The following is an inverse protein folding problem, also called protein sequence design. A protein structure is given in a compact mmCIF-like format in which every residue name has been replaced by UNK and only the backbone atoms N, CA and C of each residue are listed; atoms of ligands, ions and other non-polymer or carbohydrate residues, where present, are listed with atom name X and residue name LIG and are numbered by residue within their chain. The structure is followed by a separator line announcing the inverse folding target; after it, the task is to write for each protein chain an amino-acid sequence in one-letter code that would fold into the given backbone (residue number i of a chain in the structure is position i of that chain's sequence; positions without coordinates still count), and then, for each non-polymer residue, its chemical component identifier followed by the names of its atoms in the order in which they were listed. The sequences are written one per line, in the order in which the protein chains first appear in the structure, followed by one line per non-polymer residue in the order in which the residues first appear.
data_IF_234053036197
#
_entry.id   IF_234053036197
#
_cell.length_a   1.000
_cell.length_b   1.000
_cell.length_c   1.000
_cell.angle_alpha   90.00
_cell.angle_beta   90.00
_cell.angle_gamma   90.00
#
_symmetry.space_group_name_H-M   'P 1'
#
loop_
_entity.id
_entity.type
_entity.pdbx_description
1 polymer ?
#
# COMPACT_ATOMS: atom_id res chain seq x y z
N UNK A 1 -20.23 14.62 -3.38
CA UNK A 1 -20.07 14.58 -3.76
C UNK A 1 -19.42 14.19 -2.74
N UNK A 2 -19.18 13.65 -2.24
CA UNK A 2 -18.21 13.62 -1.55
C UNK A 2 -18.02 12.29 -1.01
N UNK A 3 -18.46 11.35 -1.50
CA UNK A 3 -18.69 10.90 -1.14
C UNK A 3 -17.62 9.79 -1.49
N UNK A 4 -16.65 10.42 -3.07
CA UNK A 4 -16.03 9.91 -3.27
C UNK A 4 -14.84 9.66 -2.59
N UNK A 5 -14.44 10.81 -1.38
CA UNK A 5 -13.64 11.07 -1.11
C UNK A 5 -13.54 9.99 0.32
N UNK A 6 -14.01 8.89 0.28
CA UNK A 6 -13.92 7.83 0.99
C UNK A 6 -12.69 6.81 -0.20
N UNK A 7 -12.89 6.81 -1.05
CA UNK A 7 -12.18 6.19 -1.88
C UNK A 7 -10.49 6.64 -2.10
N UNK A 8 -10.78 7.58 -2.08
CA UNK A 8 -9.50 8.88 -1.74
C UNK A 8 -9.00 8.60 -1.06
N UNK A 9 -9.49 8.42 -0.23
CA UNK A 9 -8.72 8.26 1.62
C UNK A 9 -7.90 6.92 1.74
N UNK A 10 -7.89 5.92 1.18
CA UNK A 10 -7.81 4.95 1.45
C UNK A 10 -6.19 4.50 0.41
N UNK A 11 -6.00 5.76 0.23
CA UNK A 11 -4.07 5.72 -0.35
C UNK A 11 -3.38 7.36 -0.31
N UNK A 12 -3.07 7.50 0.57
CA UNK A 12 -1.79 8.78 0.82
C UNK A 12 -0.94 9.01 0.78
N UNK A 13 -0.57 10.27 -0.39
CA UNK A 13 0.52 10.55 -0.86
C UNK A 13 1.37 11.03 0.35
N UNK A 14 2.83 11.13 0.33
CA UNK A 14 3.65 11.94 0.85
C UNK A 14 5.06 11.76 0.60
N UNK A 15 5.65 13.09 0.80
CA UNK A 15 7.33 12.90 0.31
C UNK A 15 8.27 12.28 1.18
N UNK A 16 9.03 11.78 0.59
CA UNK A 16 10.16 10.75 1.86
C UNK A 16 11.12 11.60 1.82
N UNK A 17 12.16 11.34 2.60
CA UNK A 17 13.27 11.88 2.99
C UNK A 17 13.87 12.39 1.78
N UNK A 18 14.04 12.07 0.87
CA UNK A 18 14.31 12.33 -0.48
C UNK A 18 14.11 12.89 -1.68
N UNK A 19 12.79 13.60 -1.05
CA UNK A 19 12.07 14.23 -2.30
C UNK A 19 10.57 13.37 -3.11
N UNK A 20 11.43 12.02 -2.59
CA UNK A 20 10.36 11.09 -3.91
C UNK A 20 9.07 11.19 -3.19
N UNK A 21 8.08 11.55 -4.12
CA UNK A 21 6.81 10.83 -3.79
C UNK A 21 6.29 9.32 -3.81
N UNK A 22 5.61 9.02 -2.45
CA UNK A 22 5.23 7.90 -2.45
C UNK A 22 4.08 8.00 -1.95
N UNK A 23 3.49 6.82 -1.45
CA UNK A 23 1.81 6.34 -1.05
C UNK A 23 2.07 5.10 0.21
N UNK A 24 1.28 5.46 0.88
CA UNK A 24 0.87 4.13 2.30
C UNK A 24 -0.40 4.57 1.99
N UNK A 25 -1.17 3.26 2.47
CA UNK A 25 -2.71 2.94 2.32
C UNK A 25 -3.27 2.91 3.92
N UNK A 26 -4.42 3.23 3.87
CA UNK A 26 -5.21 3.76 5.11
C UNK A 26 -5.08 2.24 5.90
N UNK A 27 -4.81 2.67 7.32
CA UNK A 27 -4.51 1.29 8.21
C UNK A 27 -5.91 0.43 7.87
N UNK A 28 -7.17 0.60 8.46
CA UNK A 28 -8.13 0.09 8.26
C UNK A 28 -7.99 -0.81 7.22
N UNK A 29 -7.74 -0.47 5.94
CA UNK A 29 -7.01 -1.38 4.57
C UNK A 29 -6.65 -2.15 4.92
N UNK A 30 -4.98 -2.40 5.84
CA UNK A 30 -4.34 -3.41 5.56
C UNK A 30 -4.64 -4.01 6.40
N UNK A 31 -5.77 -3.40 7.81
CA UNK A 31 -6.59 -4.91 8.73
C UNK A 31 -7.47 -5.58 8.18
N UNK A 32 -7.94 -5.06 7.31
CA UNK A 32 -8.76 -5.78 6.79
C UNK A 32 -8.54 -6.74 5.92
N UNK A 33 -7.49 -6.19 4.98
CA UNK A 33 -6.57 -7.42 4.07
C UNK A 33 -5.90 -8.78 5.24
N UNK A 34 -5.49 -8.27 6.36
CA UNK A 34 -5.13 -9.15 6.89
C UNK A 34 -5.80 -10.29 7.84
N UNK A 35 -6.97 -9.19 8.23
CA UNK A 35 -8.11 -10.30 8.78
C UNK A 35 -8.90 -11.27 8.11
N UNK A 36 -8.76 -10.82 6.44
CA UNK A 36 -9.71 -11.94 5.65
C UNK A 36 -8.72 -12.70 5.20
N UNK A 37 -7.43 -12.95 5.34
CA UNK A 37 -6.50 -13.45 4.19
C UNK A 37 -6.23 -13.08 3.09
N UNK A 38 -6.54 -12.10 2.92
CA UNK A 38 -6.18 -11.34 1.37
C UNK A 38 -5.06 -11.11 1.42
N UNK A 39 -4.29 -12.26 0.01
CA UNK A 39 -2.84 -11.33 0.01
C UNK A 39 -2.73 -10.50 -1.00
N UNK A 40 -2.81 -9.28 -0.72
CA UNK A 40 -2.55 -7.92 -0.91
C UNK A 40 -1.55 -7.45 -0.90
N UNK A 41 -1.21 -6.80 -1.29
CA UNK A 41 0.18 -6.20 -1.00
C UNK A 41 0.26 -4.59 -1.92
N UNK A 42 0.69 -4.05 -1.56
CA UNK A 42 0.48 -2.47 -2.00
C UNK A 42 2.07 -1.71 -2.17
N UNK A 43 1.88 -0.71 -3.70
CA UNK A 43 2.86 -0.12 -4.39
C UNK A 43 3.36 0.80 -3.53
N UNK A 44 4.33 1.61 -3.01
CA UNK A 44 4.74 2.56 -2.03
C UNK A 44 4.73 3.89 -3.68
N UNK A 45 5.22 3.37 -4.55
CA UNK A 45 5.98 4.36 -5.57
C UNK A 45 4.37 4.78 -6.26
N UNK A 46 3.66 3.99 -6.88
CA UNK A 46 2.44 4.54 -7.63
C UNK A 46 1.06 4.58 -6.45
N UNK A 47 0.95 3.94 -5.53
CA UNK A 47 -0.10 3.17 -4.87
C UNK A 47 -1.04 2.40 -4.86
N UNK A 48 -0.98 1.64 -6.37
CA UNK A 48 -1.61 0.34 -6.76
C UNK A 48 -1.37 -0.79 -5.82
N UNK A 49 -2.76 -1.48 -5.58
CA UNK A 49 -3.32 -2.37 -4.80
C UNK A 49 -2.95 -3.34 -5.98
N UNK A 50 -2.11 -4.55 -5.65
CA UNK A 50 -1.52 -5.59 -6.04
C UNK A 50 -2.20 -6.71 -5.05
N UNK A 51 -2.91 -7.43 -5.69
CA UNK A 51 -3.11 -9.27 -5.50
C UNK A 51 -2.02 -10.48 -5.75
N UNK A 52 -2.55 -11.08 -4.65
CA UNK A 52 -1.68 -12.56 -5.05
C UNK A 52 0.16 -12.05 -4.32
N UNK A 53 0.27 -10.91 -3.65
CA UNK A 53 1.47 -10.43 -2.77
C UNK A 53 1.10 -11.01 -1.43
N UNK A 54 2.17 -11.81 -1.15
CA UNK A 54 2.85 -12.85 0.21
C UNK A 54 2.78 -11.54 1.43
N UNK A 55 1.73 -11.64 2.39
CA UNK A 55 1.78 -10.80 3.59
C UNK A 55 3.24 -10.36 4.01
N UNK A 56 4.11 -11.03 4.05
CA UNK A 56 5.69 -10.63 4.45
C UNK A 56 6.12 -10.11 3.28
N UNK A 57 6.09 -10.21 1.83
CA UNK A 57 6.78 -9.31 0.74
C UNK A 57 7.57 -7.95 1.38
N UNK A 58 8.28 -8.07 0.50
CA UNK A 58 9.30 -6.73 0.13
C UNK A 58 9.73 -6.48 -0.64
N UNK A 59 9.40 -5.62 -1.49
CA UNK A 59 10.04 -4.85 -2.75
C UNK A 59 9.63 -6.19 -4.18
N UNK A 60 8.69 -5.84 -3.85
CA UNK A 60 8.57 -7.08 -4.83
C UNK A 60 8.04 -6.15 -6.62
N UNK A 61 7.79 -6.25 -7.46
CA UNK A 61 7.63 -5.61 -8.98
C UNK A 61 6.76 -5.05 -8.77
N UNK A 62 6.22 -3.68 -9.29
CA UNK A 62 5.05 -3.53 -9.21
C UNK A 62 4.75 -3.52 -10.80
N UNK A 63 3.63 -4.48 -11.19
CA UNK A 63 3.24 -4.64 -12.64
C UNK A 63 2.82 -3.80 -12.98
N UNK A 64 1.98 -2.41 -12.04
CA UNK A 64 2.06 -0.75 -12.88
C UNK A 64 2.54 -0.24 -13.65
N UNK A 65 3.82 0.20 -12.44
CA UNK A 65 4.75 0.82 -12.66
C UNK A 65 6.23 0.50 -12.18
N UNK A 66 6.65 -0.85 -12.54
CA UNK A 66 7.65 -1.59 -12.64
C UNK A 66 8.52 -1.25 -11.59
N UNK A 67 8.09 -0.39 -10.87
CA UNK A 67 9.38 0.07 -9.38
C UNK A 67 9.09 -1.01 -8.38
N UNK A 68 10.50 -1.37 -7.61
CA UNK A 68 10.09 -2.45 -7.34
C UNK A 68 9.95 -2.31 -5.29
N UNK A 69 8.45 -1.88 -5.09
CA UNK A 69 7.95 -1.13 -4.06
C UNK A 69 6.77 -1.33 -3.55
N UNK A 70 6.40 -3.06 -4.09
CA UNK A 70 5.43 -3.44 -3.60
C UNK A 70 5.56 -4.11 -2.47
N UNK A 71 4.83 -3.90 -1.18
CA UNK A 71 5.09 -4.75 -0.04
C UNK A 71 3.71 -5.22 0.35
N UNK A 72 3.89 -5.83 1.46
CA UNK A 72 2.47 -6.93 1.69
C UNK A 72 1.70 -6.35 2.78
N UNK A 73 0.79 -6.78 3.50
CA UNK A 73 0.30 -5.57 4.26
C UNK A 73 0.30 -5.83 5.63
N UNK A 74 1.03 -6.89 6.01
CA UNK A 74 1.65 -7.31 6.94
C UNK A 74 2.63 -7.01 7.28
N UNK A 75 3.46 -6.44 6.29
CA UNK A 75 4.80 -6.20 6.14
C UNK A 75 4.63 -4.35 6.43
N UNK A 76 3.74 -3.80 5.57
CA UNK A 76 3.66 -2.72 6.15
C UNK A 76 3.30 -1.87 7.59
N UNK A 77 2.31 -3.43 7.89
CA UNK A 77 1.95 -3.08 9.40
C UNK A 77 3.06 -2.65 10.42
N UNK A 78 4.24 -3.76 10.27
CA UNK A 78 5.09 -3.84 11.07
C UNK A 78 6.10 -2.77 10.53
N UNK A 79 5.93 -2.13 9.36
CA UNK A 79 6.91 -1.13 9.19
C UNK A 79 6.07 0.16 9.47
N UNK A 80 5.52 0.41 9.56
CA UNK A 80 4.09 1.22 10.07
C UNK A 80 4.07 2.40 8.82
N UNK A 81 3.92 1.65 8.03
CA UNK A 81 3.53 2.88 6.54
C UNK A 81 2.61 2.73 6.25
N UNK A 82 1.67 2.95 7.17
CA UNK A 82 0.12 3.38 6.49
C UNK A 82 -0.50 4.53 7.75
N UNK A 83 -1.61 5.27 7.31
CA UNK A 83 -1.95 6.32 7.57
C UNK A 83 -3.57 6.30 8.06
#
# INVERSE_FOLDING_TARGET
MKINNLEDNKMQSYKAKNGAQQFKPAQDWIIAAVENDENAGFCLACGDECAGVEPDARRYKCEGCGAHKVYGAEELMIMGLFH
#
